data_IF_228109694605
#
_entry.id   IF_228109694605
#
_cell.length_a   1.000
_cell.length_b   1.000
_cell.length_c   1.000
_cell.angle_alpha   90.00
_cell.angle_beta   90.00
_cell.angle_gamma   90.00
#
_symmetry.space_group_name_H-M   'P 1'
#
loop_
_entity.id
_entity.type
_entity.pdbx_description
1 polymer ?
#
# COMPACT_ATOMS: atom_id res chain seq x y z
N UNK A 1 -17.11 -13.91 -8.50
CA UNK A 1 -16.48 -13.44 -7.53
C UNK A 1 -15.57 -14.37 -6.68
N UNK A 2 -14.12 -14.68 -8.01
CA UNK A 2 -12.82 -16.01 -7.23
C UNK A 2 -12.83 -16.11 -5.89
N UNK A 3 -12.52 -16.85 -5.10
CA UNK A 3 -11.76 -16.74 -3.55
C UNK A 3 -11.23 -15.88 -3.64
N UNK A 4 -10.15 -15.83 -4.72
CA UNK A 4 -9.15 -15.14 -4.45
C UNK A 4 -9.54 -13.22 -3.64
N UNK A 5 -10.22 -12.73 -4.43
CA UNK A 5 -10.75 -11.57 -4.25
C UNK A 5 -11.34 -11.41 -2.67
N UNK A 6 -11.86 -12.34 -1.85
CA UNK A 6 -12.13 -12.70 -0.80
C UNK A 6 -10.95 -12.19 -0.15
N UNK A 7 -9.80 -13.04 -0.57
CA UNK A 7 -8.65 -12.89 0.51
C UNK A 7 -7.56 -12.28 0.34
N UNK A 8 -7.73 -11.02 -0.74
CA UNK A 8 -7.36 -9.80 -1.59
C UNK A 8 -8.00 -9.13 -0.53
N UNK A 9 -8.98 -8.96 -0.36
CA UNK A 9 -10.17 -7.74 0.46
C UNK A 9 -9.80 -8.44 1.57
N UNK A 10 -9.59 -9.15 2.57
CA UNK A 10 -8.89 -9.51 3.84
C UNK A 10 -7.75 -9.12 3.94
N UNK A 11 -6.79 -9.51 2.86
CA UNK A 11 -5.09 -8.28 3.23
C UNK A 11 -5.61 -6.97 3.47
N UNK A 12 -6.22 -6.61 2.71
CA UNK A 12 -6.53 -5.28 2.89
C UNK A 12 -6.92 -4.69 4.35
N UNK A 13 -7.53 -5.37 4.47
CA UNK A 13 -8.76 -5.04 5.90
C UNK A 13 -7.77 -5.05 6.82
N UNK A 14 -6.60 -6.00 7.11
CA UNK A 14 -5.78 -6.72 8.00
C UNK A 14 -4.84 -5.32 7.56
N UNK A 15 -4.24 -5.39 6.71
CA UNK A 15 -3.45 -3.83 6.32
C UNK A 15 -3.49 -2.66 7.17
N UNK A 16 -4.96 -2.29 6.82
CA UNK A 16 -5.57 -1.65 7.24
C UNK A 16 -6.02 -1.03 8.86
N UNK A 17 -5.98 -2.26 9.59
CA UNK A 17 -6.11 -2.57 11.31
C UNK A 17 -5.21 -2.27 11.36
N UNK A 18 -3.50 -2.66 10.85
CA UNK A 18 -2.80 -2.57 11.38
C UNK A 18 -2.18 -0.79 11.70
N UNK A 19 -2.56 -0.23 10.03
CA UNK A 19 -1.66 1.17 9.96
C UNK A 19 -2.73 1.70 10.71
N UNK A 20 -4.63 1.90 11.43
CA UNK A 20 -4.89 2.22 12.26
C UNK A 20 -4.94 2.10 14.04
N UNK A 21 -4.00 0.63 14.04
CA UNK A 21 -3.24 0.79 15.54
C UNK A 21 -1.86 0.92 15.29
N UNK A 22 -1.77 2.12 15.51
CA UNK A 22 0.13 2.69 15.52
C UNK A 22 0.83 1.80 16.58
N UNK A 23 1.34 1.49 16.36
CA UNK A 23 2.85 1.16 17.20
C UNK A 23 3.91 2.57 17.04
N UNK A 24 4.23 2.46 18.29
CA UNK A 24 5.44 3.93 18.70
C UNK A 24 6.38 3.79 17.32
N UNK A 25 6.39 2.97 16.13
CA UNK A 25 7.44 3.20 14.83
C UNK A 25 6.99 3.42 13.71
N UNK A 26 7.31 4.69 13.33
CA UNK A 26 7.09 4.89 12.04
C UNK A 26 7.09 4.36 10.80
N UNK A 27 7.92 3.69 10.74
CA UNK A 27 8.29 2.86 9.82
C UNK A 27 7.45 1.46 9.89
N UNK A 28 6.64 0.81 11.10
CA UNK A 28 5.69 -0.05 10.83
C UNK A 28 4.32 0.56 9.92
N UNK A 29 3.70 1.48 10.23
CA UNK A 29 2.57 2.27 9.78
C UNK A 29 3.54 2.41 8.20
N UNK A 30 3.97 2.85 7.74
CA UNK A 30 4.91 2.81 6.18
C UNK A 30 4.62 1.26 5.47
N UNK A 31 5.07 0.41 6.58
CA UNK A 31 5.18 -0.76 5.72
C UNK A 31 3.74 -1.38 5.80
N UNK A 32 2.92 -1.20 6.49
CA UNK A 32 1.26 -1.38 6.22
C UNK A 32 0.60 -0.56 4.86
N UNK A 33 1.48 1.02 4.78
CA UNK A 33 0.79 1.62 3.45
C UNK A 33 1.24 0.91 2.50
N UNK A 34 2.46 0.57 2.13
CA UNK A 34 2.94 -0.22 1.15
C UNK A 34 1.63 -1.52 1.07
N UNK A 35 1.57 -2.37 1.82
CA UNK A 35 0.69 -3.51 2.14
C UNK A 35 -0.55 -3.25 1.62
N UNK A 36 -0.96 -2.12 2.08
CA UNK A 36 -2.32 -1.83 1.16
C UNK A 36 -2.03 -1.42 -0.38
N UNK A 37 -1.17 -0.64 -0.61
CA UNK A 37 -0.94 -0.96 -2.23
C UNK A 37 -0.49 -1.62 -2.95
N UNK A 38 -0.04 -2.63 -2.47
CA UNK A 38 0.21 -4.12 -3.07
C UNK A 38 -0.97 -4.66 -3.17
N UNK A 39 -1.72 -5.06 -1.88
CA UNK A 39 -3.33 -5.26 -2.17
C UNK A 39 -4.24 -4.58 -3.07
N UNK A 40 -4.46 -3.59 -3.20
CA UNK A 40 -5.07 -2.82 -4.17
C UNK A 40 -4.69 -2.91 -5.51
N UNK A 41 -3.51 -3.43 -5.94
CA UNK A 41 -2.68 -3.51 -7.14
C UNK A 41 -2.76 -5.09 -7.50
N UNK A 42 -2.96 -5.93 -6.80
CA UNK A 42 -3.22 -7.29 -7.44
C UNK A 42 -4.77 -7.43 -7.24
N UNK A 43 -5.55 -6.73 -6.95
CA UNK A 43 -7.09 -6.52 -7.16
C UNK A 43 -7.23 -5.78 -8.41
N UNK A 44 -6.83 -4.99 -8.25
CA UNK A 44 -6.88 -4.43 -10.09
C UNK A 44 -6.65 -4.89 -11.43
N UNK A 45 -5.22 -5.57 -11.19
CA UNK A 45 -4.60 -6.53 -12.13
C UNK A 45 -5.22 -7.92 -12.86
N UNK A 46 -6.08 -8.10 -11.26
CA UNK A 46 -7.09 -9.63 -11.50
C UNK A 46 -8.04 -9.37 -11.94
N UNK A 47 -8.35 -7.97 -12.06
CA UNK A 47 -9.68 -7.76 -12.64
C UNK A 47 -10.03 -7.22 -13.95
N UNK A 48 -8.97 -6.60 -14.34
CA UNK A 48 -8.24 -6.18 -15.62
C UNK A 48 -7.72 -7.70 -16.29
N UNK A 49 -7.24 -8.56 -15.99
CA UNK A 49 -6.95 -9.74 -16.75
C UNK A 49 -8.02 -10.67 -16.85
N UNK A 50 -9.34 -11.21 -15.79
CA UNK A 50 -10.14 -11.33 -16.14
C UNK A 50 -11.50 -10.73 -17.04
N UNK A 51 -11.26 -8.75 -16.98
CA UNK A 51 -12.01 -8.90 -17.66
C UNK A 51 -11.55 -8.45 -19.40
N UNK A 52 -10.44 -8.91 -19.85
CA UNK A 52 -9.73 -8.86 -20.78
C UNK A 52 -8.95 -7.47 -21.59
N UNK A 53 -9.95 -6.38 -20.53
CA UNK A 53 -9.87 -4.98 -20.57
C UNK A 53 -8.09 -4.45 -20.76
N UNK A 54 -7.59 -4.63 -22.34
CA UNK A 54 -6.35 -4.10 -22.29
C UNK A 54 -5.84 -3.29 -22.36
N UNK A 55 -6.85 -1.91 -22.69
CA UNK A 55 -6.93 -0.30 -22.27
C UNK A 55 -6.38 0.08 -20.71
N UNK A 56 -6.91 -1.01 -19.53
CA UNK A 56 -7.18 -0.60 -18.13
C UNK A 56 -5.72 -1.39 -17.98
N UNK A 57 -4.53 -1.74 -18.47
CA UNK A 57 -3.54 -2.54 -18.04
C UNK A 57 -2.87 -1.87 -17.87
N UNK A 58 -2.62 -0.26 -17.98
CA UNK A 58 -1.78 0.45 -17.65
C UNK A 58 -2.12 1.26 -16.38
N UNK A 59 -3.51 0.70 -15.87
CA UNK A 59 -3.91 1.38 -14.67
C UNK A 59 -3.18 1.01 -13.71
N UNK A 60 -3.30 -0.37 -13.13
CA UNK A 60 -2.32 -0.93 -12.16
C UNK A 60 -0.88 0.15 -12.14
N UNK A 61 -0.34 0.03 -13.31
CA UNK A 61 1.02 0.72 -13.04
C UNK A 61 0.98 1.64 -12.83
N UNK A 62 0.50 3.53 -13.55
CA UNK A 62 -0.13 4.56 -12.85
C UNK A 62 -0.45 4.50 -11.22
N UNK A 63 -1.13 3.13 -10.43
CA UNK A 63 -1.33 3.56 -8.84
C UNK A 63 -0.14 3.17 -8.51
N UNK A 64 0.61 2.00 -9.33
CA UNK A 64 2.50 1.52 -8.21
C UNK A 64 3.40 2.66 -8.33
N UNK A 65 3.42 3.97 -9.17
CA UNK A 65 4.12 5.06 -9.62
C UNK A 65 3.64 5.79 -9.05
N UNK A 66 2.49 6.34 -8.24
CA UNK A 66 1.67 7.18 -6.94
C UNK A 66 2.07 6.31 -5.59
N UNK A 67 1.72 5.41 -5.58
CA UNK A 67 1.95 4.55 -4.53
C UNK A 67 4.29 4.63 -3.65
N UNK A 68 4.58 4.76 -5.10
CA UNK A 68 6.20 4.80 -4.50
C UNK A 68 6.42 6.10 -4.13
N UNK A 69 6.00 7.46 -4.84
CA UNK A 69 5.86 8.68 -4.48
C UNK A 69 5.50 8.75 -3.25
N UNK A 70 4.59 8.33 -2.77
CA UNK A 70 4.08 8.55 -2.20
C UNK A 70 4.76 7.51 -0.52
N UNK A 71 5.05 7.12 -0.84
CA UNK A 71 6.65 6.38 0.23
C UNK A 71 7.70 6.88 0.35
N UNK A 72 8.15 7.40 -0.88
CA UNK A 72 9.26 8.33 -0.79
C UNK A 72 9.48 9.37 0.20
N UNK A 73 7.98 10.06 -0.16
CA UNK A 73 7.60 11.13 0.45
C UNK A 73 7.42 10.72 2.04
N UNK A 74 6.89 9.57 2.74
CA UNK A 74 6.82 9.44 3.66
C UNK A 74 8.37 9.01 4.29
N UNK A 75 9.21 8.44 3.62
CA UNK A 75 10.44 7.97 4.17
C UNK A 75 11.02 9.33 4.82
N UNK A 76 11.01 10.40 3.64
CA UNK A 76 11.51 12.07 3.90
C UNK A 76 10.98 12.30 4.83
N UNK A 77 9.85 11.88 5.31
CA UNK A 77 9.07 13.08 6.54
C UNK A 77 9.64 11.92 7.73
N UNK A 78 10.13 10.85 7.75
CA UNK A 78 10.88 10.20 8.75
C UNK A 78 12.48 10.32 8.76
N UNK A 79 13.08 10.66 7.67
CA UNK A 79 14.50 11.23 8.10
C UNK A 79 14.40 12.54 8.81
N UNK A 80 13.15 13.67 8.49
CA UNK A 80 13.32 14.83 9.29
C UNK A 80 12.92 14.65 10.77
N UNK A 81 12.01 13.55 11.16
CA UNK A 81 11.40 13.34 12.53
C UNK A 81 13.07 12.23 13.30
N UNK A 82 13.26 11.58 13.10
CA UNK A 82 14.68 11.01 13.30
C UNK A 82 15.65 11.92 13.40
N UNK A 83 15.93 13.51 12.81
CA UNK A 83 16.70 13.98 12.71
C UNK A 83 16.80 15.11 13.74
N UNK A 84 15.85 15.28 14.27
CA UNK A 84 14.89 15.81 14.92
C UNK A 84 14.95 15.45 16.40
N UNK A 85 14.25 14.11 16.90
CA UNK A 85 14.10 13.75 18.31
C UNK A 85 14.78 12.40 18.12
N UNK A 86 15.55 12.17 17.25
CA UNK A 86 16.49 11.00 17.63
C UNK A 86 16.18 9.79 17.33
N UNK A 87 15.07 9.57 17.62
CA UNK A 87 14.27 8.42 17.66
C UNK A 87 12.89 8.14 16.58
N UNK A 88 12.45 6.63 15.77
CA UNK A 88 12.00 6.83 14.98
C UNK A 88 10.41 6.49 15.97
N UNK A 89 9.64 7.20 16.71
CA UNK A 89 8.88 6.83 17.65
C UNK A 89 7.28 7.53 17.24
#
# INVERSE_FOLDING_TARGET
>A
MSLVHINIFLAFTVSLVGLLMYRSHLMSSLLCLEGMMLSLFVMATMMVLNTHFTLASMMPIILLVFAACEAALGLSLLVMVSNTYGVDH
#
